data_IF_023494018554
#
_entry.id   IF_023494018554
#
_cell.length_a   1.000
_cell.length_b   1.000
_cell.length_c   1.000
_cell.angle_alpha   90.00
_cell.angle_beta   90.00
_cell.angle_gamma   90.00
#
_symmetry.space_group_name_H-M   'P 1'
#
loop_
_entity.id
_entity.type
_entity.pdbx_description
1 polymer ?
#
# COMPACT_ATOMS: atom_id res chain seq x y z
N UNK A 1 -8.99 -5.06 9.16
CA UNK A 1 -9.42 -5.89 8.44
C UNK A 1 -8.55 -5.47 7.11
N UNK A 2 -8.97 -4.30 7.02
CA UNK A 2 -7.56 -4.13 5.87
C UNK A 2 -6.42 -4.42 5.62
N UNK A 3 -5.75 -3.83 6.70
CA UNK A 3 -4.24 -3.50 6.77
C UNK A 3 -3.98 -5.12 7.25
N UNK A 4 -4.82 -6.30 7.98
CA UNK A 4 -4.61 -7.93 8.22
C UNK A 4 -4.24 -7.97 6.35
N UNK A 5 -5.38 -7.77 5.55
CA UNK A 5 -5.23 -8.27 4.43
C UNK A 5 -4.18 -7.87 3.56
N UNK A 6 -3.51 -6.51 3.44
CA UNK A 6 -2.24 -6.05 3.29
C UNK A 6 -1.35 -6.61 3.55
N UNK A 7 -1.21 -7.00 4.96
CA UNK A 7 0.10 -7.79 5.66
C UNK A 7 0.31 -9.55 5.40
N UNK A 8 -0.70 -9.85 5.27
CA UNK A 8 -1.37 -11.14 4.31
C UNK A 8 -0.63 -11.47 2.64
N UNK A 9 -1.08 -10.49 1.91
CA UNK A 9 -0.78 -10.70 1.08
C UNK A 9 0.86 -10.48 0.51
N UNK A 10 1.06 -9.12 1.47
CA UNK A 10 2.72 -8.97 1.30
C UNK A 10 3.57 -9.90 1.80
N UNK A 11 3.12 -10.72 3.08
CA UNK A 11 4.63 -11.91 3.18
C UNK A 11 4.03 -12.53 2.14
N UNK A 12 2.89 -13.25 1.27
CA UNK A 12 2.45 -14.11 0.71
C UNK A 12 3.73 -13.87 -1.10
N UNK A 13 3.78 -12.91 -1.34
CA UNK A 13 4.20 -11.94 -2.47
C UNK A 13 5.87 -12.54 -1.91
N UNK A 14 6.15 -11.90 -0.76
CA UNK A 14 7.08 -11.63 -0.60
C UNK A 14 7.72 -13.54 -0.52
N UNK A 15 7.44 -14.57 -0.20
CA UNK A 15 7.54 -15.70 -0.52
C UNK A 15 7.47 -16.88 -1.56
N UNK A 16 6.93 -16.25 -2.52
CA UNK A 16 6.20 -16.69 -3.67
C UNK A 16 7.58 -17.32 -4.18
N UNK A 17 7.49 -18.53 -4.74
CA UNK A 17 8.74 -19.36 -5.11
C UNK A 17 8.76 -19.35 -7.32
N UNK A 18 7.72 -18.72 -7.96
CA UNK A 18 7.44 -18.54 -8.87
C UNK A 18 6.59 -17.42 -9.35
N UNK A 19 6.53 -17.16 -10.75
CA UNK A 19 5.98 -15.51 -11.42
C UNK A 19 4.64 -15.75 -11.21
N UNK A 20 4.29 -16.83 -11.90
CA UNK A 20 2.71 -17.10 -11.40
C UNK A 20 2.06 -17.08 -10.07
N UNK A 21 2.69 -17.19 -9.36
CA UNK A 21 2.31 -17.71 -7.88
C UNK A 21 2.24 -15.60 -7.26
N UNK A 22 3.45 -15.38 -7.54
CA UNK A 22 3.46 -13.71 -6.95
C UNK A 22 2.05 -12.89 -7.98
N UNK A 23 2.23 -13.41 -9.79
CA UNK A 23 1.23 -12.59 -9.88
C UNK A 23 -0.48 -12.90 -9.43
N UNK A 24 -0.38 -14.51 -8.99
CA UNK A 24 -1.64 -14.36 -8.43
C UNK A 24 -2.31 -13.75 -7.17
N UNK A 25 -1.38 -13.83 -6.00
CA UNK A 25 -0.79 -12.99 -5.14
C UNK A 25 -1.81 -11.79 -4.99
N UNK A 26 -0.99 -10.67 -6.10
CA UNK A 26 -1.23 -9.31 -6.86
C UNK A 26 -2.30 -9.46 -7.24
N UNK A 27 -3.24 -10.18 -8.23
CA UNK A 27 -4.24 -10.45 -8.51
C UNK A 27 -5.12 -10.13 -7.20
N UNK A 28 -5.68 -10.99 -6.44
CA UNK A 28 -6.00 -10.83 -5.15
C UNK A 28 -5.80 -9.17 -4.20
N UNK A 29 -4.67 -8.95 -4.20
CA UNK A 29 -4.36 -7.93 -3.77
C UNK A 29 -5.09 -6.60 -4.57
N UNK A 30 -4.89 -6.79 -5.95
CA UNK A 30 -5.24 -5.31 -6.81
C UNK A 30 -6.51 -5.39 -6.57
N UNK A 31 -7.47 -6.59 -6.66
CA UNK A 31 -9.03 -6.76 -6.53
C UNK A 31 -9.45 -5.65 -5.32
N UNK A 32 -8.80 -6.60 -4.42
CA UNK A 32 -9.02 -5.69 -2.86
C UNK A 32 -8.57 -4.02 -2.47
N UNK A 33 -7.53 -3.94 -3.36
CA UNK A 33 -7.10 -2.20 -3.35
C UNK A 33 -8.28 -1.74 -4.38
N UNK A 34 -8.46 -2.49 -5.69
CA UNK A 34 -9.93 -1.43 -6.37
C UNK A 34 -10.95 -1.03 -5.57
N UNK A 35 -11.61 -1.64 -4.94
CA UNK A 35 -12.92 -1.48 -3.93
C UNK A 35 -12.39 -0.55 -3.14
N UNK A 36 -11.31 -0.43 -2.44
CA UNK A 36 -10.98 0.46 -0.94
C UNK A 36 -10.60 1.77 -1.64
N UNK A 37 -9.99 1.84 -2.67
CA UNK A 37 -9.35 3.74 -3.10
C UNK A 37 -11.28 4.29 -3.15
N UNK A 38 -11.62 3.71 -4.00
CA UNK A 38 -13.11 4.75 -4.23
C UNK A 38 -13.72 5.13 -2.80
N UNK A 39 -13.99 3.69 -2.18
CA UNK A 39 -14.80 3.75 -0.84
C UNK A 39 -14.27 4.98 0.08
N UNK A 40 -12.91 4.65 0.25
CA UNK A 40 -12.06 6.17 1.20
C UNK A 40 -12.41 7.33 0.64
N UNK A 41 -12.22 7.44 -0.52
CA UNK A 41 -12.83 8.50 -1.09
C UNK A 41 -14.23 8.92 -0.98
N UNK A 42 -15.18 8.24 -1.06
CA UNK A 42 -16.54 8.18 -0.65
C UNK A 42 -16.67 8.69 0.55
N UNK A 43 -15.98 7.84 1.61
CA UNK A 43 -16.28 7.88 2.92
C UNK A 43 -15.58 9.78 3.54
N UNK A 44 -14.58 9.99 2.86
CA UNK A 44 -14.16 11.09 3.35
C UNK A 44 -14.87 12.33 2.06
N UNK A 45 -15.53 12.46 1.56
CA UNK A 45 -16.40 13.02 0.75
C UNK A 45 -18.11 13.36 1.89
N UNK A 46 -17.93 12.43 2.52
CA UNK A 46 -19.38 12.60 3.57
C UNK A 46 -18.74 13.01 4.75
N UNK A 47 -17.57 12.67 5.16
CA UNK A 47 -17.19 13.10 6.86
C UNK A 47 -17.16 15.11 6.67
N UNK A 48 -16.53 15.27 5.45
CA UNK A 48 -15.66 16.66 5.37
C UNK A 48 -16.52 17.84 4.45
N UNK A 49 -16.59 18.52 5.25
CA UNK A 49 -17.18 19.99 4.57
C UNK A 49 -16.92 20.30 2.94
N UNK A 50 -17.35 21.03 2.23
CA UNK A 50 -16.96 21.17 0.29
C UNK A 50 -15.61 21.64 0.89
N UNK A 51 -15.75 22.84 1.98
CA UNK A 51 -14.05 23.55 1.77
C UNK A 51 -12.95 23.11 2.47
N UNK A 52 -13.30 21.98 3.23
CA UNK A 52 -12.07 21.49 3.32
C UNK A 52 -11.58 19.83 2.90
N UNK A 53 -12.61 19.64 1.86
CA UNK A 53 -12.19 18.47 1.21
C UNK A 53 -11.45 18.65 -0.18
N UNK A 54 -11.04 19.91 -0.35
CA UNK A 54 -10.04 20.08 -1.59
C UNK A 54 -8.42 20.46 -0.28
N UNK A 55 -8.38 20.94 0.78
CA UNK A 55 -7.12 20.52 1.59
C UNK A 55 -6.96 19.22 1.83
N UNK A 56 -7.78 18.38 2.23
CA UNK A 56 -7.75 17.41 2.68
C UNK A 56 -6.93 16.34 1.57
N UNK A 57 -7.98 16.25 0.37
CA UNK A 57 -7.30 15.82 -0.87
C UNK A 57 -6.37 16.53 -1.41
N UNK A 58 -5.61 17.72 -1.10
CA UNK A 58 -4.47 18.26 -1.38
C UNK A 58 -3.24 17.27 -0.95
N UNK A 59 -3.34 17.76 0.93
CA UNK A 59 -2.44 16.25 1.57
C UNK A 59 -2.38 15.00 1.02
N UNK A 60 -3.36 14.42 0.71
CA UNK A 60 -3.49 12.91 0.25
C UNK A 60 -2.27 12.90 -1.31
N UNK A 61 -2.86 14.09 -2.04
CA UNK A 61 -1.96 14.47 -2.99
C UNK A 61 -0.59 14.34 -3.08
N UNK A 62 -0.21 15.39 -1.97
CA UNK A 62 1.16 15.87 -1.91
C UNK A 62 1.73 14.79 -1.27
N UNK A 63 1.05 14.01 -0.17
CA UNK A 63 1.79 12.39 0.18
C UNK A 63 1.52 11.15 -0.52
N UNK A 64 1.42 11.09 -1.83
CA UNK A 64 1.23 10.48 -2.89
C UNK A 64 2.04 11.17 -3.37
N UNK A 65 2.77 12.05 -4.29
CA UNK A 65 3.34 12.51 -5.06
C UNK A 65 4.86 12.49 -4.01
N UNK A 66 5.15 12.69 -3.11
CA UNK A 66 6.09 12.63 -2.21
C UNK A 66 6.70 10.82 -2.27
N UNK A 67 6.06 9.55 -2.33
CA UNK A 67 6.00 8.62 -1.76
C UNK A 67 6.33 8.06 -3.10
N UNK A 68 6.01 8.91 -4.22
CA UNK A 68 6.05 8.40 -6.11
C UNK A 68 7.53 8.60 -6.13
N UNK A 69 8.35 9.43 -5.22
CA UNK A 69 9.83 9.93 -5.74
C UNK A 69 10.34 9.42 -4.84
N UNK A 70 10.51 9.10 -3.53
CA UNK A 70 11.01 8.30 -2.82
C UNK A 70 10.79 6.77 -3.07
N UNK A 71 9.84 6.11 -3.22
CA UNK A 71 9.21 4.69 -3.49
C UNK A 71 10.43 4.43 -4.32
N UNK A 72 10.35 4.56 -5.56
CA UNK A 72 11.07 3.58 -6.41
C UNK A 72 13.09 3.93 -6.11
N UNK A 73 13.47 5.15 -5.27
CA UNK A 73 14.68 5.14 -4.86
C UNK A 73 14.72 4.10 -3.97
N UNK A 74 14.08 3.87 -2.55
CA UNK A 74 14.12 2.95 -1.61
C UNK A 74 13.96 1.55 -2.27
N UNK A 75 12.97 1.61 -3.31
CA UNK A 75 12.73 -0.03 -3.18
C UNK A 75 14.03 -0.46 -4.27
N UNK A 76 14.23 0.72 -5.59
CA UNK A 76 15.64 0.03 -5.89
C UNK A 76 16.87 -0.26 -5.18
N UNK A 77 17.22 0.54 -3.90
CA UNK A 77 18.34 -0.18 -2.91
C UNK A 77 17.94 -1.12 -2.44
N UNK A 78 16.90 -1.24 -2.21
CA UNK A 78 16.45 -2.66 -0.94
C UNK A 78 16.60 -4.10 -2.13
N UNK A 79 16.03 -3.07 -3.54
CA UNK A 79 16.40 -4.71 -4.35
C UNK A 79 17.99 -4.95 -5.05
N UNK A 80 18.62 -3.69 -5.05
CA UNK A 80 20.16 -4.02 -4.96
C UNK A 80 20.99 -4.58 -4.06
N UNK A 81 20.91 -4.40 -2.80
CA UNK A 81 21.38 -4.35 -1.35
C UNK A 81 20.95 -6.21 -0.85
N UNK A 82 20.09 -6.61 -0.67
CA UNK A 82 18.84 -7.31 -0.20
C UNK A 82 18.67 -8.57 -0.94
N UNK A 83 17.13 -8.24 -1.79
CA UNK A 83 16.62 -9.00 -2.43
C UNK A 83 15.07 -8.15 -2.70
N UNK A 84 14.79 -8.07 -3.95
CA UNK A 84 13.29 -7.77 -4.15
C UNK A 84 12.60 -8.42 -3.69
N UNK A 85 12.74 -9.38 -3.01
CA UNK A 85 11.43 -9.82 -1.88
C UNK A 85 11.27 -8.98 -0.70
N UNK A 86 12.49 -8.40 -0.23
CA UNK A 86 11.97 -7.37 0.57
C UNK A 86 11.46 -6.52 0.81
N UNK A 87 11.46 -5.83 -0.21
CA UNK A 87 10.05 -4.74 -0.72
C UNK A 87 8.80 -4.82 -0.46
N UNK A 88 8.61 -6.50 -0.35
CA UNK A 88 7.21 -6.57 0.59
C UNK A 88 7.35 -6.76 2.25
N UNK A 89 8.70 -7.41 2.40
CA UNK A 89 8.82 -8.04 4.05
C UNK A 89 8.80 -6.21 4.53
N UNK A 90 8.98 -5.77 4.53
CA UNK A 90 9.38 -4.22 4.74
C UNK A 90 8.18 -3.77 5.12
N UNK A 91 7.29 -3.89 4.82
CA UNK A 91 5.70 -3.52 5.38
C UNK A 91 4.91 -3.99 6.27
N UNK A 92 5.63 -5.46 6.54
CA UNK A 92 4.99 -6.14 8.01
C UNK A 92 5.41 -5.34 9.31
N UNK A 93 6.65 -4.92 9.56
CA UNK A 93 6.70 -4.11 11.11
C UNK A 93 6.18 -2.85 10.64
N UNK A 94 5.72 -2.11 9.65
CA UNK A 94 5.00 -1.32 9.51
C UNK A 94 3.13 -1.40 9.83
N UNK A 95 3.19 -2.33 9.35
CA UNK A 95 1.65 -2.96 9.13
C UNK A 95 1.23 -3.42 10.51
N UNK A 96 2.28 -3.95 11.15
CA UNK A 96 2.00 -4.42 12.55
C UNK A 96 1.84 -3.59 13.39
N UNK A 97 2.76 -2.33 13.26
CA UNK A 97 2.62 -0.93 13.91
C UNK A 97 1.26 -0.36 13.88
N UNK A 98 1.11 -0.16 12.63
CA UNK A 98 -0.50 0.60 12.40
C UNK A 98 -1.57 -0.68 12.71
N UNK A 99 -1.87 -1.98 13.23
CA UNK A 99 -2.52 -2.72 13.33
C UNK A 99 -2.69 -2.22 14.99
N UNK A 100 -1.90 -2.50 15.97
CA UNK A 100 -1.59 -2.34 17.40
C UNK A 100 -2.14 -0.82 18.08
N UNK A 101 -2.32 -0.15 16.85
CA UNK A 101 -2.90 1.68 17.50
C UNK A 101 -4.47 1.47 16.79
#
# INVERSE_FOLDING_TARGET
VGVFFFLLDSALSGASQSILQLIAFRTIQGLGAGALIPLSMTISGDIYTVAERARIQGLFSGVWGLASIIGPLAGGFITDQLSWRWVFYINIPFGLAAAAV
#
